data_IF_127482781753
#
_entry.id   IF_127482781753
#
_cell.length_a   1.000
_cell.length_b   1.000
_cell.length_c   1.000
_cell.angle_alpha   90.00
_cell.angle_beta   90.00
_cell.angle_gamma   90.00
#
_symmetry.space_group_name_H-M   'P 1'
#
loop_
_entity.id
_entity.type
_entity.pdbx_description
1 polymer ?
#
# COMPACT_ATOMS: atom_id res chain seq x y z
N UNK A 1 -23.45 17.80 -1.84
CA UNK A 1 -22.40 16.54 -1.04
C UNK A 1 -21.24 16.00 -2.02
N UNK A 2 -19.93 16.66 -1.64
CA UNK A 2 -19.25 16.16 -3.00
C UNK A 2 -18.46 14.67 -2.17
N UNK A 3 -18.92 13.26 -2.60
CA UNK A 3 -18.00 12.20 -2.09
C UNK A 3 -16.94 12.62 -2.92
N UNK A 4 -15.81 12.47 -2.39
CA UNK A 4 -14.49 12.69 -3.11
C UNK A 4 -14.31 10.80 -3.06
N UNK A 5 -14.63 10.39 -1.80
CA UNK A 5 -13.96 8.46 -2.11
C UNK A 5 -14.38 8.31 -2.99
N UNK A 6 -15.62 8.54 -3.77
CA UNK A 6 -16.07 7.74 -5.53
C UNK A 6 -15.37 7.45 -6.33
N UNK A 7 -14.35 8.15 -6.75
CA UNK A 7 -13.30 8.51 -7.38
C UNK A 7 -11.83 7.83 -7.08
N UNK A 8 -11.61 7.55 -5.77
CA UNK A 8 -10.55 7.25 -5.27
C UNK A 8 -10.42 5.81 -4.82
N UNK A 9 -9.20 5.45 -5.08
CA UNK A 9 -8.43 4.06 -5.11
C UNK A 9 -7.31 3.72 -3.72
N UNK A 10 -7.29 3.42 -2.60
CA UNK A 10 -5.52 3.03 -1.91
C UNK A 10 -4.96 1.87 -2.60
N UNK A 11 -3.73 2.35 -2.90
CA UNK A 11 -3.10 0.94 -3.49
C UNK A 11 -1.71 0.96 -2.70
N UNK A 12 -1.71 -0.46 -2.31
CA UNK A 12 -0.22 -1.06 -2.17
C UNK A 12 0.47 -1.84 -2.34
N UNK A 13 2.00 -1.53 -2.85
CA UNK A 13 2.79 -2.66 -3.96
C UNK A 13 3.59 -3.20 -3.05
N UNK A 14 4.22 -4.73 -2.97
CA UNK A 14 5.21 -4.43 -1.61
C UNK A 14 6.49 -5.53 -2.84
N UNK A 15 7.26 -5.63 -2.48
CA UNK A 15 8.10 -6.17 -3.66
C UNK A 15 9.34 -7.08 -2.48
N UNK A 16 9.94 -8.20 -1.95
CA UNK A 16 10.32 -8.50 -1.27
C UNK A 16 11.35 -9.57 -2.07
N UNK A 17 12.90 -8.99 -2.30
CA UNK A 17 13.88 -10.08 -2.81
C UNK A 17 14.32 -11.05 -1.24
N UNK A 18 14.42 -11.74 -1.86
CA UNK A 18 14.51 -13.42 -0.98
C UNK A 18 15.64 -14.06 -1.32
N UNK A 19 17.02 -14.07 -0.93
CA UNK A 19 18.27 -14.85 -1.16
C UNK A 19 17.55 -16.32 -0.82
N UNK A 20 17.95 -17.16 -2.21
CA UNK A 20 17.33 -18.69 -1.42
C UNK A 20 19.03 -19.37 -1.61
N UNK A 21 19.90 -19.40 -0.09
CA UNK A 21 21.58 -19.91 -0.60
C UNK A 21 21.33 -20.92 -1.20
N UNK A 22 20.64 -22.41 -0.84
CA UNK A 22 21.36 -23.70 -1.13
C UNK A 22 20.60 -23.35 -3.09
N UNK A 23 20.10 -22.37 -3.47
CA UNK A 23 19.94 -22.07 -5.46
C UNK A 23 20.73 -21.07 -5.46
N UNK A 24 21.93 -20.94 -4.39
CA UNK A 24 22.78 -19.33 -5.22
C UNK A 24 21.55 -18.22 -5.95
N UNK A 25 20.20 -17.90 -5.51
CA UNK A 25 19.48 -17.13 -6.40
C UNK A 25 18.48 -16.67 -5.66
N UNK A 26 18.16 -15.21 -6.24
CA UNK A 26 17.17 -14.32 -5.46
C UNK A 26 16.03 -14.20 -5.97
N UNK A 27 14.97 -14.78 -5.29
CA UNK A 27 13.57 -14.64 -5.81
C UNK A 27 12.78 -13.69 -5.31
N UNK A 28 12.11 -13.07 -6.20
CA UNK A 28 11.44 -11.50 -6.15
C UNK A 28 9.63 -11.82 -5.28
N UNK A 29 9.37 -11.51 -4.45
CA UNK A 29 7.73 -11.60 -3.82
C UNK A 29 7.19 -10.35 -4.10
N UNK A 30 5.95 -10.31 -5.08
CA UNK A 30 5.20 -9.03 -5.56
C UNK A 30 3.91 -9.88 -4.52
N UNK A 31 3.85 -8.17 -4.00
CA UNK A 31 2.58 -8.77 -3.67
C UNK A 31 1.66 -7.02 -3.73
N UNK A 32 0.46 -7.07 -4.10
CA UNK A 32 -0.66 -6.06 -4.68
C UNK A 32 -1.71 -6.15 -4.15
N UNK A 33 -2.60 -5.01 -3.20
CA UNK A 33 -3.42 -4.71 -2.69
C UNK A 33 -3.85 -3.11 -3.04
N UNK A 34 -5.39 -3.35 -4.06
CA UNK A 34 -6.48 -2.15 -4.48
C UNK A 34 -7.75 -1.96 -3.41
N UNK A 35 -8.04 -1.04 -2.70
CA UNK A 35 -9.10 -1.10 -1.91
C UNK A 35 -10.14 0.14 -2.08
N UNK A 36 -11.01 -0.21 -3.22
CA UNK A 36 -12.14 0.82 -4.16
C UNK A 36 -12.35 1.49 -2.27
N UNK A 37 -11.76 2.68 -2.25
CA UNK A 37 -12.29 3.80 -1.57
C UNK A 37 -14.68 4.51 -1.19
N UNK A 38 -14.81 4.06 -2.42
CA UNK A 38 -16.47 4.12 -2.78
C UNK A 38 -17.11 3.36 -1.85
N UNK A 39 -16.94 1.66 -1.40
CA UNK A 39 -17.21 1.12 -0.48
C UNK A 39 -17.69 1.63 0.77
N UNK A 40 -16.84 2.87 1.40
CA UNK A 40 -16.86 3.68 2.42
C UNK A 40 -17.44 4.45 2.30
N UNK A 41 -18.07 5.42 1.38
CA UNK A 41 -18.66 6.39 1.23
C UNK A 41 -18.07 7.43 1.92
N UNK A 42 -16.80 8.20 2.18
CA UNK A 42 -16.23 8.82 2.93
C UNK A 42 -16.36 10.37 2.38
N UNK A 43 -16.88 11.06 3.75
CA UNK A 43 -16.40 12.58 3.29
C UNK A 43 -15.20 13.23 3.11
N UNK A 44 -15.07 14.32 3.17
CA UNK A 44 -13.93 15.13 2.56
C UNK A 44 -13.14 14.72 3.59
N UNK A 45 -13.46 14.80 5.04
CA UNK A 45 -12.76 15.24 6.07
C UNK A 45 -12.26 13.56 6.61
N UNK A 46 -13.55 12.36 6.67
CA UNK A 46 -12.47 11.46 6.47
C UNK A 46 -12.00 11.08 5.79
N UNK A 47 -11.75 11.17 4.24
CA UNK A 47 -10.53 11.01 3.44
C UNK A 47 -9.53 11.52 3.70
N UNK A 48 -9.37 12.48 4.34
CA UNK A 48 -8.34 13.30 4.55
C UNK A 48 -7.85 12.30 6.34
N UNK A 49 -8.37 12.50 6.95
CA UNK A 49 -7.76 11.19 7.89
C UNK A 49 -7.64 10.02 7.98
N UNK A 50 -8.71 9.15 6.84
CA UNK A 50 -7.76 7.91 6.19
C UNK A 50 -6.41 7.84 5.90
N UNK A 51 -6.31 8.64 4.75
CA UNK A 51 -4.63 9.68 4.28
C UNK A 51 -3.92 8.97 4.74
N UNK A 52 -3.95 9.58 6.16
CA UNK A 52 -2.74 9.76 7.59
C UNK A 52 -2.83 8.55 8.12
N UNK A 53 -3.97 8.18 8.37
CA UNK A 53 -4.04 6.61 8.83
C UNK A 53 -3.47 5.68 7.95
N UNK A 54 -3.55 5.69 6.54
CA UNK A 54 -2.89 4.79 5.57
C UNK A 54 -1.48 4.98 5.53
N UNK A 55 -0.72 6.20 5.34
CA UNK A 55 0.37 6.84 5.71
C UNK A 55 1.15 6.13 6.47
N UNK A 56 0.79 6.05 8.10
CA UNK A 56 1.19 5.66 9.21
C UNK A 56 1.54 3.88 9.07
N UNK A 57 -0.07 3.76 8.71
CA UNK A 57 0.16 1.84 8.98
C UNK A 57 1.41 1.87 8.18
N UNK A 58 1.29 2.04 6.67
CA UNK A 58 2.18 1.34 5.07
C UNK A 58 3.53 2.07 6.13
N UNK A 59 3.56 3.02 6.63
CA UNK A 59 5.57 3.38 6.99
C UNK A 59 5.54 2.40 8.03
N UNK A 60 5.03 1.87 9.61
CA UNK A 60 4.80 0.47 10.67
C UNK A 60 5.52 -0.59 9.52
N UNK A 61 4.12 -0.58 8.39
CA UNK A 61 4.76 -1.75 7.48
C UNK A 61 6.00 -2.02 7.16
N UNK A 62 6.40 -1.32 6.49
CA UNK A 62 7.70 -1.28 5.85
C UNK A 62 8.72 -1.38 6.29
N UNK A 63 8.95 -0.66 7.59
CA UNK A 63 10.02 -0.38 9.04
C UNK A 63 9.64 -2.38 9.37
N UNK A 64 8.74 -3.00 9.58
CA UNK A 64 8.65 -4.23 9.77
C UNK A 64 8.70 -4.96 9.27
N UNK A 65 9.02 -4.49 7.83
CA UNK A 65 9.65 -5.56 6.68
C UNK A 65 10.93 -5.60 6.40
N UNK A 66 11.80 -3.81 6.75
CA UNK A 66 12.70 -4.14 6.60
C UNK A 66 13.67 -4.65 7.29
N UNK A 67 12.97 -4.98 8.57
CA UNK A 67 14.12 -5.36 9.75
C UNK A 67 13.88 -7.30 9.45
N UNK A 68 13.01 -7.88 8.59
CA UNK A 68 13.21 -9.01 8.39
C UNK A 68 13.37 -9.49 6.89
N UNK A 69 13.53 -8.58 6.50
CA UNK A 69 13.61 -8.68 4.50
C UNK A 69 14.46 -6.81 4.06
N UNK A 70 15.29 -6.96 4.65
CA UNK A 70 16.14 -5.39 4.13
C UNK A 70 16.40 -5.22 2.51
N UNK A 71 15.92 -6.65 1.92
CA UNK A 71 15.52 -6.18 0.31
C UNK A 71 14.32 -5.78 0.30
N UNK A 72 13.82 -4.86 0.55
CA UNK A 72 11.86 -4.78 0.66
C UNK A 72 12.02 -3.35 -0.30
N UNK A 73 10.64 -2.92 -0.86
CA UNK A 73 10.04 -2.02 -1.34
C UNK A 73 8.80 -1.92 -1.19
N UNK A 74 8.23 -0.54 -0.87
CA UNK A 74 6.88 -0.69 -0.84
C UNK A 74 6.56 0.80 -1.49
N UNK A 75 5.49 0.29 -2.13
CA UNK A 75 4.83 2.03 -2.98
C UNK A 75 3.36 1.89 -2.50
N UNK A 76 3.29 2.60 -1.65
CA UNK A 76 2.19 3.25 -1.07
C UNK A 76 1.01 4.82 -1.56
N UNK A 77 0.23 4.57 -2.29
CA UNK A 77 -0.64 5.27 -2.90
C UNK A 77 -2.28 5.53 -2.81
N UNK A 78 -2.82 6.72 -2.41
CA UNK A 78 -4.28 6.97 -2.32
C UNK A 78 -4.15 7.76 -3.95
N UNK A 79 -4.61 7.10 -5.14
CA UNK A 79 -5.25 7.60 -6.20
C UNK A 79 -6.19 8.10 -6.93
N UNK A 80 -6.50 8.98 -7.75
CA UNK A 80 -7.62 8.81 -8.32
C UNK A 80 -7.72 7.49 -9.14
N UNK A 81 -9.19 6.72 -9.14
CA UNK A 81 -9.38 5.55 -9.93
C UNK A 81 -9.08 5.71 -11.69
N UNK A 82 -8.35 4.67 -12.01
CA UNK A 82 -8.03 5.25 -13.54
C UNK A 82 -9.00 4.35 -14.43
N UNK A 83 -9.80 5.23 -15.46
CA UNK A 83 -10.48 5.17 -16.35
C UNK A 83 -10.53 3.67 -17.07
#
# INVERSE_FOLDING_TARGET
>A
MNNVSKDLEALEEIFIAIEVPDLNDVVILQGSAIVDLAEFQLTPQETMKFKKIFEKVNTKLAESLYEQFPASSIISEIRVKSQ
#
